data_IF_077201936082
#
_entry.id   IF_077201936082
#
_cell.length_a   1.000
_cell.length_b   1.000
_cell.length_c   1.000
_cell.angle_alpha   90.00
_cell.angle_beta   90.00
_cell.angle_gamma   90.00
#
_symmetry.space_group_name_H-M   'P 1'
#
loop_
_entity.id
_entity.type
_entity.pdbx_description
1 polymer ?
#
# COMPACT_ATOMS: atom_id res chain seq x y z
N UNK A 1 -23.67 1.93 8.57
CA UNK A 1 -24.26 3.14 7.69
C UNK A 1 -22.86 3.31 6.99
N UNK A 2 -21.14 3.78 7.46
CA UNK A 2 -20.06 3.92 6.26
C UNK A 2 -20.39 3.39 4.87
N UNK A 3 -20.70 2.06 4.72
CA UNK A 3 -20.88 1.18 3.41
C UNK A 3 -21.94 2.15 2.82
N UNK A 4 -23.64 2.31 3.70
CA UNK A 4 -24.11 2.74 3.17
C UNK A 4 -24.20 4.05 2.13
N UNK A 5 -23.33 4.90 3.22
CA UNK A 5 -23.03 6.42 2.78
C UNK A 5 -21.99 6.35 1.57
N UNK A 6 -21.08 5.11 1.65
CA UNK A 6 -20.25 5.09 0.24
C UNK A 6 -21.31 4.49 -1.11
N UNK A 7 -21.75 3.90 -0.82
CA UNK A 7 -23.12 3.02 -1.89
C UNK A 7 -23.69 4.26 -2.72
N UNK A 8 -24.88 4.97 -1.74
CA UNK A 8 -25.58 6.42 -2.71
C UNK A 8 -24.05 7.32 -2.94
N UNK A 9 -23.24 7.57 -2.59
CA UNK A 9 -21.99 8.58 -3.35
C UNK A 9 -22.36 7.97 -4.84
N UNK A 10 -21.71 7.06 -4.75
CA UNK A 10 -21.35 6.09 -6.08
C UNK A 10 -22.64 5.88 -7.38
N UNK A 11 -23.73 5.51 -6.54
CA UNK A 11 -24.88 4.86 -7.18
C UNK A 11 -25.19 5.93 -8.07
N UNK A 12 -25.47 6.93 -8.18
CA UNK A 12 -25.91 7.85 -8.77
C UNK A 12 -24.79 7.67 -10.12
N UNK A 13 -23.60 7.36 -10.22
CA UNK A 13 -23.03 7.49 -11.27
C UNK A 13 -22.47 6.09 -12.15
N UNK A 14 -22.70 4.88 -10.81
CA UNK A 14 -22.34 3.72 -11.44
C UNK A 14 -23.43 2.76 -10.03
N UNK A 15 -25.01 2.15 -11.05
CA UNK A 15 -25.80 2.11 -10.57
C UNK A 15 -25.95 0.41 -10.69
N UNK A 16 -25.19 -0.21 -11.64
CA UNK A 16 -25.05 -1.92 -11.48
C UNK A 16 -23.74 -2.21 -10.29
N UNK A 17 -22.88 -1.13 -10.01
CA UNK A 17 -21.55 -1.84 -9.23
C UNK A 17 -21.68 -2.41 -7.67
N UNK A 18 -21.05 -3.74 -7.93
CA UNK A 18 -20.64 -4.29 -6.64
C UNK A 18 -19.42 -3.71 -6.05
N UNK A 19 -19.18 -3.84 -5.00
CA UNK A 19 -18.36 -3.48 -3.96
C UNK A 19 -17.53 -3.78 -3.16
N UNK A 20 -16.53 -3.75 -2.86
CA UNK A 20 -15.29 -4.22 -2.07
C UNK A 20 -15.20 -3.63 -0.54
N UNK A 21 -15.84 -3.81 0.51
CA UNK A 21 -16.00 -3.07 1.66
C UNK A 21 -13.64 -3.03 2.33
N UNK A 22 -13.42 -2.13 2.65
CA UNK A 22 -12.35 -1.62 2.71
C UNK A 22 -12.26 -0.93 3.77
N UNK A 23 -11.51 -2.19 4.85
CA UNK A 23 -11.21 -1.53 5.77
C UNK A 23 -9.47 -1.20 6.05
N UNK A 24 -9.75 -0.03 6.07
CA UNK A 24 -8.18 0.88 5.56
C UNK A 24 -7.63 1.58 7.06
N UNK A 25 -8.29 2.57 7.74
CA UNK A 25 -7.71 3.00 9.07
C UNK A 25 -7.19 2.22 9.88
N UNK A 26 -6.24 2.51 10.04
CA UNK A 26 -5.40 1.83 11.55
C UNK A 26 -5.07 0.33 11.28
N UNK A 27 -5.31 -0.46 12.12
CA UNK A 27 -4.78 -1.48 12.07
C UNK A 27 -6.02 -2.83 12.09
N UNK A 28 -6.64 -2.92 11.61
CA UNK A 28 -8.17 -3.50 11.76
C UNK A 28 -7.99 -5.11 11.47
N UNK A 29 -6.63 -5.66 12.39
CA UNK A 29 -7.19 -6.47 12.88
C UNK A 29 -6.80 -6.60 14.34
N UNK A 30 -6.51 -5.86 14.67
CA UNK A 30 -6.20 -5.70 15.94
C UNK A 30 -7.63 -5.54 17.15
N UNK A 31 -7.47 -6.66 18.37
CA UNK A 31 -8.60 -6.41 18.98
C UNK A 31 -8.91 -7.99 19.41
N UNK A 32 -10.13 -8.19 19.93
CA UNK A 32 -10.63 -9.79 19.97
C UNK A 32 -11.04 -10.22 18.70
N UNK A 33 -10.59 -11.27 18.58
CA UNK A 33 -11.28 -11.93 17.14
C UNK A 33 -12.28 -11.93 16.83
N UNK A 34 -13.61 -11.99 18.07
CA UNK A 34 -14.74 -12.19 17.94
C UNK A 34 -15.34 -10.96 17.50
N UNK A 35 -15.05 -9.78 17.94
CA UNK A 35 -15.31 -8.27 18.01
C UNK A 35 -14.79 -7.85 16.26
N UNK A 36 -13.34 -8.23 15.72
CA UNK A 36 -13.23 -8.43 14.33
C UNK A 36 -14.04 -9.24 13.49
N UNK A 37 -14.38 -10.54 13.52
CA UNK A 37 -14.81 -11.16 13.20
C UNK A 37 -16.56 -10.26 12.73
N UNK A 38 -17.08 -10.32 13.99
CA UNK A 38 -18.82 -9.68 13.56
C UNK A 38 -17.97 -8.06 12.46
N UNK A 39 -17.49 -7.39 12.83
CA UNK A 39 -17.64 -6.42 11.63
C UNK A 39 -17.28 -6.74 10.55
N UNK A 40 -16.33 -7.64 10.24
CA UNK A 40 -16.45 -8.27 8.83
C UNK A 40 -17.68 -8.97 8.11
N UNK A 41 -18.25 -9.83 8.91
CA UNK A 41 -19.60 -10.34 8.45
C UNK A 41 -21.37 -8.62 8.60
N UNK A 42 -20.65 -8.15 9.08
CA UNK A 42 -21.60 -6.92 9.19
C UNK A 42 -21.41 -6.00 7.75
N UNK A 43 -19.96 -6.05 7.39
CA UNK A 43 -19.95 -5.38 6.20
C UNK A 43 -20.25 -6.30 5.09
N UNK A 44 -20.09 -7.79 5.06
CA UNK A 44 -20.75 -8.55 3.96
C UNK A 44 -22.03 -8.76 3.73
N UNK A 45 -22.63 -8.22 5.17
CA UNK A 45 -24.22 -8.05 4.86
C UNK A 45 -25.32 -7.38 4.50
N UNK A 46 -24.20 -6.21 4.02
CA UNK A 46 -24.43 -4.96 2.98
C UNK A 46 -24.72 -5.33 1.71
N UNK A 47 -25.68 -5.12 1.35
CA UNK A 47 -26.22 -5.87 0.13
C UNK A 47 -24.92 -5.06 -1.25
N UNK A 48 -24.71 -5.58 -2.17
CA UNK A 48 -23.88 -5.60 -2.90
C UNK A 48 -22.35 -5.32 -2.64
N UNK A 49 -21.95 -5.71 -1.63
CA UNK A 49 -20.46 -6.07 -0.93
C UNK A 49 -20.08 -7.27 -1.39
N UNK A 50 -19.40 -7.22 -2.07
CA UNK A 50 -19.30 -9.08 -2.80
C UNK A 50 -17.86 -9.57 -2.67
N UNK A 51 -16.98 -8.62 -1.51
CA UNK A 51 -15.67 -9.19 -0.90
C UNK A 51 -15.47 -7.90 0.32
N UNK A 52 -13.78 -8.33 0.84
CA UNK A 52 -13.17 -7.24 1.30
C UNK A 52 -11.78 -6.88 1.30
N UNK A 53 -11.42 -6.09 1.35
CA UNK A 53 -10.28 -5.29 1.70
C UNK A 53 -9.89 -4.86 2.87
N UNK A 54 -8.46 -5.58 3.29
CA UNK A 54 -8.59 -5.33 5.12
C UNK A 54 -6.91 -4.73 4.82
N UNK A 55 -6.98 -3.84 5.42
CA UNK A 55 -5.56 -3.05 5.47
C UNK A 55 -5.42 -3.30 7.45
N UNK A 56 -3.79 -3.83 7.38
CA UNK A 56 -3.41 -4.07 8.34
C UNK A 56 -1.98 -4.31 8.67
N UNK A 57 -1.33 -4.17 10.23
CA UNK A 57 -0.21 -4.41 10.42
C UNK A 57 0.16 -5.76 10.40
N UNK A 58 1.49 -6.07 10.04
CA UNK A 58 1.74 -7.76 9.91
C UNK A 58 2.22 -8.19 11.73
N UNK A 59 2.31 -7.69 12.30
CA UNK A 59 2.43 -7.87 13.73
C UNK A 59 1.22 -8.25 14.35
N UNK A 60 0.19 -7.64 13.94
CA UNK A 60 -1.36 -7.87 14.46
C UNK A 60 -2.28 -9.13 13.72
N UNK A 61 -1.86 -9.81 13.66
CA UNK A 61 -2.05 -11.43 12.71
C UNK A 61 -2.07 -12.12 13.46
N UNK A 62 -2.56 -13.24 13.96
CA UNK A 62 -2.89 -14.23 14.49
C UNK A 62 -3.05 -15.78 13.84
N UNK A 63 -2.92 -16.72 14.12
CA UNK A 63 -3.32 -18.10 12.95
C UNK A 63 -4.94 -18.36 13.11
N UNK A 64 -5.62 -17.98 14.63
CA UNK A 64 -6.92 -18.05 14.82
C UNK A 64 -7.85 -17.06 13.47
N UNK A 65 -7.29 -15.80 13.02
CA UNK A 65 -7.30 -14.96 12.02
C UNK A 65 -7.29 -15.85 10.94
N UNK A 66 -6.13 -15.43 10.52
CA UNK A 66 -5.97 -16.77 9.07
C UNK A 66 -6.47 -17.74 9.14
N UNK A 67 -6.97 -18.50 9.97
CA UNK A 67 -7.87 -19.71 9.75
C UNK A 67 -9.17 -19.23 9.16
N UNK A 68 -9.95 -17.97 10.10
CA UNK A 68 -10.87 -17.52 9.46
C UNK A 68 -10.85 -16.98 8.48
N UNK A 69 -10.00 -16.14 7.94
CA UNK A 69 -9.48 -15.66 6.49
C UNK A 69 -9.66 -16.51 5.32
N UNK A 70 -9.08 -17.99 6.04
CA UNK A 70 -9.63 -19.15 4.85
C UNK A 70 -10.65 -19.60 5.03
N UNK A 71 -11.43 -19.62 5.44
CA UNK A 71 -12.87 -20.32 5.76
C UNK A 71 -13.82 -18.78 4.52
N UNK A 72 -13.19 -17.48 5.13
CA UNK A 72 -13.98 -16.29 4.38
C UNK A 72 -13.22 -16.05 2.66
N UNK A 73 -12.29 -16.55 2.62
CA UNK A 73 -11.98 -16.60 1.29
C UNK A 73 -12.43 -18.00 0.18
N UNK A 74 -13.12 -18.68 0.87
CA UNK A 74 -13.42 -19.64 0.41
C UNK A 74 -15.09 -19.74 -0.40
N UNK A 75 -15.87 -18.21 0.40
CA UNK A 75 -16.98 -17.90 -0.26
C UNK A 75 -17.34 -16.44 -0.37
N UNK A 76 -15.99 -15.50 -0.06
CA UNK A 76 -16.19 -14.33 -0.92
C UNK A 76 -14.87 -13.78 -1.24
N UNK A 77 -14.68 -12.90 -2.16
CA UNK A 77 -13.71 -12.15 -2.21
C UNK A 77 -12.77 -11.89 -1.21
N UNK A 78 -11.10 -11.85 -0.89
CA UNK A 78 -10.44 -11.42 0.21
C UNK A 78 -9.07 -10.84 -0.47
N UNK A 79 -8.89 -10.07 0.10
CA UNK A 79 -7.55 -9.66 0.09
C UNK A 79 -7.23 -8.87 1.49
N UNK A 80 -5.94 -9.42 1.97
CA UNK A 80 -5.23 -8.64 3.14
C UNK A 80 -4.23 -8.27 2.45
N UNK A 81 -4.36 -6.82 3.03
CA UNK A 81 -3.10 -5.48 2.70
C UNK A 81 -2.11 -5.27 3.81
N UNK A 82 -0.67 -5.67 3.66
CA UNK A 82 0.12 -5.64 4.74
C UNK A 82 1.12 -3.94 4.65
N UNK A 83 0.95 -3.24 5.91
CA UNK A 83 2.11 -2.48 5.05
C UNK A 83 3.42 -2.58 6.23
N UNK A 84 3.80 -2.94 4.82
CA UNK A 84 5.58 -3.49 5.05
C UNK A 84 6.16 -2.27 5.11
N UNK A 85 5.74 -1.09 4.21
CA UNK A 85 6.57 0.17 4.86
C UNK A 85 7.75 0.18 4.00
N UNK A 86 9.00 -0.51 4.33
CA UNK A 86 10.21 -0.72 4.21
C UNK A 86 10.76 -2.42 4.32
N UNK A 87 11.79 -2.62 3.41
CA UNK A 87 12.60 -3.97 3.85
C UNK A 87 13.79 -3.71 4.78
N UNK A 88 13.91 -2.18 5.17
CA UNK A 88 15.26 -1.81 5.93
C UNK A 88 14.59 -1.70 7.42
N UNK A 89 15.23 -2.53 8.84
CA UNK A 89 14.70 -2.36 9.70
C UNK A 89 15.39 -1.34 10.93
N UNK A 90 16.52 -0.96 10.40
CA UNK A 90 17.30 0.16 10.78
C UNK A 90 15.65 1.43 10.53
N UNK A 91 15.36 1.84 8.84
CA UNK A 91 14.02 2.63 8.96
C UNK A 91 13.25 2.32 9.67
N UNK A 92 12.94 0.92 9.85
CA UNK A 92 11.27 0.73 10.55
C UNK A 92 11.97 1.07 12.40
N UNK A 93 12.76 0.83 12.70
CA UNK A 93 13.07 1.33 14.17
C UNK A 93 13.03 2.73 13.91
N UNK A 94 13.67 3.32 13.34
CA UNK A 94 13.79 5.06 12.85
C UNK A 94 12.42 5.24 13.17
N UNK A 95 11.24 4.86 12.24
CA UNK A 95 10.06 5.54 11.96
C UNK A 95 9.11 4.82 13.14
N UNK A 96 9.91 3.78 14.48
CA UNK A 96 9.14 3.36 15.40
C UNK A 96 8.09 2.71 14.36
N UNK A 97 8.05 1.56 13.65
CA UNK A 97 6.62 0.95 12.98
C UNK A 97 6.52 -0.08 13.69
N UNK A 98 7.14 -0.65 15.02
CA UNK A 98 7.07 -2.09 16.29
C UNK A 98 7.07 -3.25 15.56
N UNK A 99 7.36 -3.39 14.22
CA UNK A 99 7.69 -4.66 13.49
C UNK A 99 9.09 -4.67 12.80
N UNK A 100 9.48 -5.78 12.61
CA UNK A 100 10.89 -5.62 11.70
C UNK A 100 9.95 -6.46 10.51
N UNK A 101 11.30 -6.48 8.90
CA UNK A 101 10.90 -7.01 7.89
C UNK A 101 10.62 -8.45 7.89
N UNK A 102 11.28 -9.45 8.94
CA UNK A 102 10.78 -10.74 8.60
C UNK A 102 9.63 -10.88 9.47
N UNK A 103 9.27 -10.04 10.42
CA UNK A 103 7.61 -10.54 10.35
C UNK A 103 6.92 -10.28 9.33
N UNK A 104 7.00 -8.97 8.58
CA UNK A 104 5.84 -8.27 7.65
C UNK A 104 6.58 -9.98 6.57
N UNK A 105 7.10 -10.15 6.38
CA UNK A 105 7.75 -11.29 5.72
C UNK A 105 6.84 -12.59 5.63
N UNK A 106 7.17 -13.16 7.00
CA UNK A 106 6.34 -14.56 7.95
C UNK A 106 4.82 -14.34 7.67
N UNK A 107 3.87 -12.85 7.38
CA UNK A 107 2.51 -12.72 7.72
C UNK A 107 2.17 -12.64 6.24
N UNK A 108 2.99 -11.84 5.48
CA UNK A 108 2.62 -12.47 3.64
C UNK A 108 2.51 -14.18 3.31
N UNK A 109 3.76 -14.35 4.00
CA UNK A 109 3.70 -15.86 3.55
C UNK A 109 2.96 -17.00 4.35
N UNK A 110 2.47 -16.84 5.41
CA UNK A 110 1.73 -17.76 6.20
C UNK A 110 0.07 -17.26 5.21
N UNK A 111 -0.17 -15.73 4.94
CA UNK A 111 -1.67 -15.56 4.54
C UNK A 111 -1.82 -16.21 2.98
N UNK A 112 -0.39 -16.10 2.20
CA UNK A 112 -0.61 -16.92 0.89
C UNK A 112 -0.32 -18.17 1.07
N UNK A 113 0.25 -19.11 1.74
CA UNK A 113 0.03 -20.17 1.90
C UNK A 113 -1.45 -20.84 2.34
N UNK A 114 -2.42 -19.72 2.56
CA UNK A 114 -3.70 -20.19 2.90
C UNK A 114 -4.88 -19.92 1.86
N UNK A 115 -3.72 -19.75 0.14
CA UNK A 115 -4.83 -19.02 -0.88
C UNK A 115 -5.03 -17.75 -0.36
N UNK A 116 -5.17 -17.00 -0.07
CA UNK A 116 -5.77 -15.69 0.14
C UNK A 116 -4.75 -14.76 -0.24
N UNK A 117 -5.25 -13.96 -1.01
CA UNK A 117 -4.58 -12.55 -1.83
C UNK A 117 -4.01 -12.21 -0.91
N UNK A 118 -2.89 -11.41 -1.01
CA UNK A 118 -1.77 -10.32 0.06
C UNK A 118 -1.57 -9.21 -0.96
N UNK A 119 -1.95 -8.11 -0.31
CA UNK A 119 -1.24 -7.14 -1.33
C UNK A 119 0.01 -6.03 0.20
N UNK A 120 0.27 -5.45 -0.66
CA UNK A 120 1.59 -4.91 0.64
C UNK A 120 1.40 -2.64 0.21
N UNK A 121 2.07 -2.63 0.90
CA UNK A 121 2.21 -1.16 1.23
C UNK A 121 3.78 -0.89 1.24
N UNK A 122 4.34 0.08 0.45
CA UNK A 122 5.48 0.37 0.65
C UNK A 122 5.87 1.59 0.51
N UNK A 123 6.76 2.41 1.42
CA UNK A 123 6.95 4.01 0.97
C UNK A 123 8.35 4.25 0.54
N UNK A 124 8.49 5.05 -0.35
CA UNK A 124 9.92 5.25 -0.89
C UNK A 124 10.11 6.64 0.14
N UNK A 125 11.56 6.91 0.00
CA UNK A 125 12.23 8.20 0.80
C UNK A 125 11.56 8.36 2.08
N UNK A 126 11.68 7.57 3.24
CA UNK A 126 12.21 7.09 3.98
C UNK A 126 13.02 7.84 4.59
N UNK A 127 13.21 8.24 5.94
CA UNK A 127 14.04 9.25 6.30
C UNK A 127 15.79 7.71 6.63
N UNK A 128 16.24 8.31 6.39
CA UNK A 128 18.24 7.22 6.13
C UNK A 128 18.04 6.48 4.74
N UNK A 129 16.73 6.50 3.66
CA UNK A 129 16.68 5.66 2.71
C UNK A 129 16.82 6.78 0.91
N UNK A 130 17.74 6.04 0.57
CA UNK A 130 18.05 6.96 -0.86
C UNK A 130 17.79 6.26 -2.14
N UNK A 131 17.70 6.48 -3.08
CA UNK A 131 16.88 5.57 -4.20
C UNK A 131 17.94 4.88 -3.96
N UNK A 132 19.14 4.52 -4.58
CA UNK A 132 19.77 3.27 -4.58
C UNK A 132 19.16 2.46 -3.28
N UNK A 133 18.97 2.77 -2.03
CA UNK A 133 18.08 1.85 -0.79
C UNK A 133 17.04 1.10 -1.68
N UNK A 134 16.23 2.25 -1.56
CA UNK A 134 14.93 1.80 -2.10
C UNK A 134 14.79 0.53 -3.23
N UNK A 135 15.67 1.01 -4.42
CA UNK A 135 15.97 0.10 -5.61
C UNK A 135 16.18 -1.61 -4.84
N UNK A 136 17.26 -1.51 -3.72
CA UNK A 136 17.41 -2.37 -3.42
C UNK A 136 17.17 -3.37 -3.18
N UNK A 137 15.63 -2.81 -2.79
CA UNK A 137 14.23 -3.49 -1.82
C UNK A 137 13.30 -3.95 -3.19
N UNK A 138 13.51 -3.59 -4.33
CA UNK A 138 12.61 -4.28 -5.21
C UNK A 138 12.61 -5.50 -5.43
N UNK A 139 13.73 -6.01 -5.75
CA UNK A 139 14.13 -7.68 -5.83
C UNK A 139 13.27 -8.19 -4.84
N UNK A 140 13.25 -7.93 -3.32
CA UNK A 140 13.37 -8.41 -2.27
C UNK A 140 11.47 -8.30 -2.40
N UNK A 141 11.00 -7.18 -2.55
CA UNK A 141 9.48 -7.19 -2.35
C UNK A 141 8.94 -8.00 -3.86
N UNK A 142 9.37 -7.98 -4.59
CA UNK A 142 9.37 -8.78 -5.92
C UNK A 142 9.04 -10.28 -5.72
N UNK A 143 10.21 -10.50 -5.38
CA UNK A 143 10.27 -12.22 -4.30
C UNK A 143 8.86 -12.77 -3.63
N UNK A 144 8.15 -11.79 -2.93
CA UNK A 144 7.26 -12.05 -1.62
C UNK A 144 5.87 -12.56 -2.38
N UNK A 145 5.11 -13.25 -2.01
CA UNK A 145 4.15 -13.84 -2.69
C UNK A 145 2.50 -12.90 -2.79
N UNK A 146 2.70 -11.73 -3.55
CA UNK A 146 2.02 -10.25 -3.19
C UNK A 146 1.53 -10.89 -4.76
N UNK A 147 -0.09 -10.04 -4.86
CA UNK A 147 -0.78 -10.54 -5.54
C UNK A 147 -1.02 -8.54 -6.08
N UNK A 148 -1.01 -8.03 -5.03
CA UNK A 148 -0.96 -6.54 -5.58
C UNK A 148 -0.18 -5.86 -4.31
N UNK A 149 0.77 -4.46 -5.15
CA UNK A 149 1.51 -3.76 -4.55
C UNK A 149 0.68 -2.20 -4.18
N UNK A 150 0.96 -1.34 -3.53
CA UNK A 150 0.80 -0.06 -3.69
C UNK A 150 2.16 0.80 -3.04
N UNK A 151 2.06 1.09 -3.94
CA UNK A 151 3.79 2.64 -3.50
C UNK A 151 3.02 3.93 -3.21
N UNK A 152 3.94 4.03 -2.08
CA UNK A 152 4.10 5.59 -1.59
C UNK A 152 4.93 6.41 -1.40
N UNK A 153 4.66 7.60 -2.06
CA UNK A 153 6.36 8.35 -1.57
C UNK A 153 5.89 9.12 -0.10
N UNK A 154 6.65 9.23 0.50
CA UNK A 154 7.16 9.79 2.02
C UNK A 154 5.93 11.57 2.16
N UNK A 155 5.47 11.04 2.36
CA UNK A 155 4.32 12.63 3.20
C UNK A 155 4.69 13.02 4.67
N UNK A 156 5.13 14.30 4.90
CA UNK A 156 5.45 14.52 6.40
C UNK A 156 4.24 15.24 6.72
N UNK A 157 3.57 14.74 7.47
CA UNK A 157 1.97 15.19 8.25
C UNK A 157 2.27 15.89 9.37
N UNK A 158 1.45 17.18 9.68
CA UNK A 158 1.28 17.71 10.42
C UNK A 158 0.87 17.27 11.99
N UNK A 159 1.13 17.44 12.89
CA UNK A 159 0.95 16.40 14.59
C UNK A 159 1.81 14.99 14.42
N UNK A 160 2.72 14.96 13.51
CA UNK A 160 3.28 13.17 13.51
C UNK A 160 4.95 13.65 14.12
N UNK A 161 5.09 12.32 14.64
CA UNK A 161 6.89 12.77 14.95
C UNK A 161 7.69 12.92 13.80
N UNK A 162 7.37 12.51 12.92
CA UNK A 162 8.05 12.58 11.22
C UNK A 162 8.34 13.90 10.79
N UNK A 163 7.49 14.50 11.37
CA UNK A 163 6.90 16.26 11.34
C UNK A 163 7.99 16.98 12.08
N UNK A 164 8.19 16.77 13.27
CA UNK A 164 8.69 17.48 14.57
C UNK A 164 10.86 16.58 14.12
N UNK A 165 10.85 15.91 13.43
CA UNK A 165 12.32 15.51 12.68
C UNK A 165 12.79 15.62 11.77
N UNK A 166 11.37 16.37 10.84
CA UNK A 166 12.07 16.97 9.90
C UNK A 166 12.27 18.25 10.21
N UNK A 167 11.44 18.90 10.96
CA UNK A 167 12.05 20.75 11.55
C UNK A 167 12.82 20.60 12.00
N UNK A 168 13.51 18.98 12.65
CA UNK A 168 14.69 19.49 13.74
C UNK A 168 15.89 19.01 12.55
N UNK A 169 15.90 18.50 11.85
CA UNK A 169 17.03 17.94 10.99
C UNK A 169 16.54 17.49 9.72
N UNK A 170 16.17 18.69 8.37
CA UNK A 170 15.75 18.51 7.80
C UNK A 170 16.29 17.47 6.29
N UNK A 171 15.86 16.01 5.83
CA UNK A 171 16.37 15.62 5.27
C UNK A 171 15.56 15.08 3.81
N UNK A 172 16.04 14.80 2.55
CA UNK A 172 15.70 14.97 1.35
C UNK A 172 14.34 13.96 0.92
N UNK A 173 13.66 15.07 0.01
CA UNK A 173 11.93 14.64 -0.05
C UNK A 173 11.90 14.92 -1.39
N UNK A 174 11.41 13.72 -2.36
CA UNK A 174 11.85 13.85 -3.55
C UNK A 174 10.78 14.80 -4.36
N UNK A 175 11.36 15.34 -5.58
CA UNK A 175 10.23 16.14 -6.26
C UNK A 175 9.48 15.11 -7.53
N UNK A 176 8.87 15.63 -7.72
CA UNK A 176 7.68 15.15 -8.97
C UNK A 176 8.67 14.04 -9.83
N UNK A 177 9.42 14.88 -10.46
CA UNK A 177 10.44 14.16 -11.72
C UNK A 177 11.49 13.25 -10.95
N UNK A 178 12.25 13.44 -9.93
CA UNK A 178 12.86 12.21 -9.47
C UNK A 178 12.41 10.94 -8.44
N UNK A 179 10.91 11.49 -8.68
CA UNK A 179 9.89 10.17 -7.91
C UNK A 179 10.07 9.45 -9.05
N UNK A 180 9.19 10.20 -9.97
CA UNK A 180 8.98 9.58 -11.62
C UNK A 180 9.66 8.41 -12.21
N UNK A 181 11.32 8.96 -12.13
CA UNK A 181 12.40 8.07 -12.42
C UNK A 181 12.61 7.39 -11.56
N UNK A 182 12.40 7.49 -10.36
CA UNK A 182 12.83 6.28 -8.96
C UNK A 182 11.47 5.08 -9.10
N UNK A 183 10.75 5.89 -9.39
CA UNK A 183 9.13 4.49 -9.64
C UNK A 183 9.36 3.50 -11.07
N UNK A 184 9.91 4.43 -11.96
CA UNK A 184 9.88 3.71 -13.31
C UNK A 184 11.40 2.54 -12.66
N UNK A 185 12.34 3.25 -12.18
CA UNK A 185 13.21 2.26 -12.00
C UNK A 185 13.04 1.03 -11.60
N UNK A 186 12.26 1.38 -10.16
CA UNK A 186 11.73 0.76 -9.42
C UNK A 186 10.82 -0.74 -9.88
N UNK A 187 9.86 -0.13 -10.61
CA UNK A 187 8.60 -1.15 -11.40
C UNK A 187 9.51 -1.84 -12.20
N UNK A 188 10.82 -1.69 -12.62
CA UNK A 188 11.64 -2.50 -13.41
C UNK A 188 12.22 -3.42 -13.55
N UNK A 189 12.62 -3.62 -11.76
CA UNK A 189 13.02 -4.54 -10.97
C UNK A 189 11.99 -5.57 -10.60
N UNK A 190 10.72 -5.26 -11.16
CA UNK A 190 9.27 -6.16 -10.07
C UNK A 190 9.15 -7.48 -11.14
N UNK A 191 8.32 -8.29 -10.53
CA UNK A 191 8.19 -9.22 -11.36
C UNK A 191 6.74 -8.80 -12.13
N UNK A 192 6.35 -9.61 -13.59
CA UNK A 192 5.33 -8.52 -14.60
C UNK A 192 4.03 -8.95 -14.15
N UNK A 193 3.90 -9.89 -13.12
CA UNK A 193 2.61 -10.47 -13.10
C UNK A 193 2.19 -9.88 -11.58
N UNK A 194 2.87 -8.96 -10.96
CA UNK A 194 2.55 -8.10 -9.84
C UNK A 194 1.75 -7.04 -10.15
N UNK A 195 0.30 -6.73 -9.78
CA UNK A 195 -0.75 -5.77 -9.91
C UNK A 195 -0.11 -4.47 -9.24
N UNK A 196 -0.04 -3.83 -9.56
CA UNK A 196 0.39 -2.52 -9.09
C UNK A 196 -1.05 -1.25 -9.23
N UNK A 197 -1.47 -0.94 -8.36
CA UNK A 197 -2.71 -0.74 -7.52
C UNK A 197 -2.60 1.12 -7.75
N UNK A 198 -1.64 1.95 -7.12
CA UNK A 198 -1.23 3.15 -6.72
C UNK A 198 0.60 3.55 -6.93
N UNK A 199 0.64 4.62 -7.01
CA UNK A 199 2.41 4.94 -6.74
C UNK A 199 1.98 6.31 -5.92
N UNK A 200 1.10 7.38 -5.61
CA UNK A 200 0.99 8.32 -4.59
C UNK A 200 -0.15 8.30 -3.96
N UNK A 201 0.48 9.05 -2.58
CA UNK A 201 -0.73 9.44 -1.58
C UNK A 201 -0.99 10.17 -1.20
N UNK A 202 -2.19 10.58 -1.03
CA UNK A 202 -2.76 11.95 -1.07
C UNK A 202 -3.08 12.85 0.70
N UNK A 203 -2.59 13.32 0.98
CA UNK A 203 -3.52 13.85 2.65
C UNK A 203 -3.98 15.01 2.35
N UNK A 204 -4.99 15.08 3.66
CA UNK A 204 -5.74 16.11 3.42
C UNK A 204 -4.56 17.92 3.01
N UNK A 205 -5.15 18.86 2.36
CA UNK A 205 -3.85 19.77 2.24
C UNK A 205 -3.50 20.38 3.46
N UNK A 206 -4.37 20.55 4.55
CA UNK A 206 -4.50 21.64 5.52
C UNK A 206 -3.04 20.74 6.83
N UNK A 207 -3.16 19.21 6.34
CA UNK A 207 -1.98 18.14 7.88
C UNK A 207 -0.53 18.40 6.49
N UNK A 208 -0.78 17.96 5.54
CA UNK A 208 0.01 18.31 4.30
C UNK A 208 1.38 19.04 4.62
N UNK A 209 2.59 18.85 5.13
CA UNK A 209 3.80 20.29 5.28
C UNK A 209 4.36 19.62 4.26
N UNK A 210 5.00 18.32 3.54
CA UNK A 210 5.77 18.53 2.44
C UNK A 210 5.69 16.54 1.92
N UNK A 211 6.19 16.86 0.93
CA UNK A 211 6.29 17.90 -0.59
C UNK A 211 4.50 17.50 -0.98
N UNK A 212 5.09 19.31 -1.30
CA UNK A 212 3.67 19.67 -2.17
C UNK A 212 3.38 19.77 -3.24
N UNK A 213 3.09 18.69 -4.38
CA UNK A 213 3.19 18.51 -5.48
C UNK A 213 2.35 18.88 -6.01
N UNK A 214 0.79 19.45 -5.10
CA UNK A 214 0.02 19.82 -6.04
C UNK A 214 -0.59 18.87 -7.52
N UNK A 215 -0.84 17.63 -7.61
CA UNK A 215 -1.08 16.67 -8.43
C UNK A 215 -1.68 15.63 -7.97
N UNK A 216 -2.85 14.92 -8.49
CA UNK A 216 -3.76 14.02 -8.52
C UNK A 216 -3.03 12.66 -9.24
N UNK A 217 -3.84 11.98 -8.30
CA UNK A 217 -3.02 10.20 -8.51
C UNK A 217 -2.93 10.07 -10.17
N UNK A 218 -4.11 10.98 -10.74
CA UNK A 218 -3.87 10.10 -12.64
C UNK A 218 -3.24 10.99 -13.13
N UNK A 219 -3.18 12.25 -12.90
CA UNK A 219 -1.93 13.13 -12.92
C UNK A 219 -0.65 12.43 -13.01
N UNK A 220 -0.37 12.43 -11.92
CA UNK A 220 1.05 11.53 -11.55
C UNK A 220 1.17 10.43 -12.71
N UNK A 221 0.60 9.55 -12.56
CA UNK A 221 0.50 7.98 -13.45
C UNK A 221 0.70 8.27 -14.97
N UNK A 222 -0.26 9.21 -15.18
CA UNK A 222 0.23 9.81 -16.58
C UNK A 222 1.21 10.35 -17.04
N UNK A 223 1.87 10.96 -16.07
CA UNK A 223 3.37 11.35 -15.97
C UNK A 223 4.15 10.42 -16.20
N UNK A 224 4.10 9.61 -15.57
CA UNK A 224 4.99 8.19 -15.09
C UNK A 224 4.71 7.16 -16.43
N UNK A 225 3.53 7.03 -17.01
CA UNK A 225 3.22 6.11 -18.16
C UNK A 225 4.02 7.17 -19.21
N UNK A 226 4.12 8.26 -19.70
CA UNK A 226 4.84 8.63 -20.51
C UNK A 226 5.96 8.73 -20.28
N UNK A 227 6.78 8.89 -19.10
CA UNK A 227 8.48 8.84 -18.76
C UNK A 227 8.90 7.47 -19.01
N UNK A 228 8.06 6.36 -18.83
CA UNK A 228 8.15 4.83 -19.07
C UNK A 228 8.27 4.68 -20.87
N UNK A 229 7.62 5.41 -21.51
CA UNK A 229 7.13 5.01 -22.98
C UNK A 229 9.21 5.85 -23.79
N UNK A 230 9.12 6.84 -23.20
CA UNK A 230 10.11 7.56 -23.53
C UNK A 230 11.48 6.78 -23.38
N UNK A 231 11.64 5.88 -22.45
CA UNK A 231 12.54 5.53 -21.87
C UNK A 231 13.06 4.28 -22.49
N UNK A 232 11.75 3.75 -22.86
CA UNK A 232 11.64 2.42 -23.76
C UNK A 232 12.25 2.56 -24.88
N UNK A 233 11.46 3.89 -25.62
CA UNK A 233 12.04 4.06 -26.99
C UNK A 233 13.35 4.66 -27.14
N UNK A 234 13.88 5.14 -26.10
CA UNK A 234 15.22 5.72 -26.17
C UNK A 234 16.55 3.92 -26.01
N UNK A 235 15.73 3.28 -25.82
CA UNK A 235 16.54 2.05 -25.25
C UNK A 235 16.84 1.54 -26.59
N UNK A 236 15.31 1.53 -27.48
CA UNK A 236 15.40 0.71 -28.35
C UNK A 236 16.17 1.28 -29.77
N UNK A 237 16.05 2.91 -29.85
CA UNK A 237 17.39 3.62 -30.70
C UNK A 237 18.66 3.44 -30.06
N UNK A 238 19.19 2.96 -29.56
CA UNK A 238 20.61 2.57 -28.91
C UNK A 238 20.99 1.42 -29.18
N UNK A 239 19.88 0.20 -28.94
CA UNK A 239 20.38 -0.83 -29.70
C UNK A 239 20.37 -1.16 -30.91
N UNK A 240 20.41 0.25 -31.98
CA UNK A 240 20.29 -0.17 -33.57
C UNK A 240 21.79 0.45 -33.60
#
# INVERSE_FOLDING_TARGET
>A
QQLEDGKRFFSGKYPEMKYLAYFQAYTNTYGTNDHIKKLYEEALAVEDVVGLVIGTRPDCINDDLLDYFEELNRRTFLIVEYGVETCNDETLRLVNRGHDFACARKAIEETARRGIRVGAHIILGLPGEDAKESLRQAPIISSLPLTTLKIHQLQIIRGTRLAKMYAEKPFHLYTVEEYIKLIADYISLLRPDLVLERFVSQSPPDLLIAPKWGLKNYEFTHRLHNYMKEKLNNKAQSDK
#
